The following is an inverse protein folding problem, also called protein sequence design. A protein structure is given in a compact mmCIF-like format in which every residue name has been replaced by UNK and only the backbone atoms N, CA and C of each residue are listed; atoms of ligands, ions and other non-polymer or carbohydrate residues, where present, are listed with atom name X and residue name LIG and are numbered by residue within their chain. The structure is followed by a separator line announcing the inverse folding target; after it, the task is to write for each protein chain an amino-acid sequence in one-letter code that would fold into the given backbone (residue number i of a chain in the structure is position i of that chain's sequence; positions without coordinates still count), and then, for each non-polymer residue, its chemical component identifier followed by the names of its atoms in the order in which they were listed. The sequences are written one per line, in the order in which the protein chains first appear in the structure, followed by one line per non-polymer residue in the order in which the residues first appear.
data_IF_498227049248
#
_entry.id   IF_498227049248
#
_cell.length_a   1.000
_cell.length_b   1.000
_cell.length_c   1.000
_cell.angle_alpha   90.00
_cell.angle_beta   90.00
_cell.angle_gamma   90.00
#
_symmetry.space_group_name_H-M   'P 1'
#
loop_
_entity.id
_entity.type
_entity.pdbx_description
1 polymer ?
#
# COMPACT_ATOMS: atom_id res chain seq x y z
N UNK A 1 -15.51 -20.41 -16.33
CA UNK A 1 -15.03 -19.13 -15.74
C UNK A 1 -13.67 -19.28 -14.91
N UNK A 2 -12.95 -18.55 -15.93
CA UNK A 2 -10.86 -19.15 -15.63
C UNK A 2 -10.48 -17.97 -15.09
N UNK A 3 -9.73 -18.09 -13.80
CA UNK A 3 -8.97 -16.80 -12.87
C UNK A 3 -8.25 -16.47 -13.94
N UNK A 4 -7.79 -14.71 -14.01
CA UNK A 4 -7.36 -14.29 -14.30
C UNK A 4 -6.00 -14.63 -14.45
N UNK A 5 -5.17 -14.86 -15.67
CA UNK A 5 -3.65 -15.08 -15.59
C UNK A 5 -3.14 -14.03 -14.75
N UNK A 6 -1.84 -14.38 -14.27
CA UNK A 6 -1.37 -13.57 -12.92
C UNK A 6 0.06 -12.78 -14.29
N UNK A 7 -0.93 -11.73 -14.42
CA UNK A 7 -0.66 -10.64 -15.66
C UNK A 7 0.86 -9.78 -14.66
N UNK A 8 1.82 -9.85 -14.79
CA UNK A 8 2.71 -9.14 -14.38
C UNK A 8 2.71 -7.48 -14.13
N UNK A 9 1.87 -7.16 -15.45
CA UNK A 9 1.18 -5.67 -14.89
C UNK A 9 0.47 -4.84 -14.29
N UNK A 10 -0.12 -6.35 -13.41
CA UNK A 10 -1.35 -5.91 -12.21
C UNK A 10 -0.04 -4.80 -10.88
N UNK A 11 1.28 -4.92 -11.01
CA UNK A 11 1.90 -4.49 -9.72
C UNK A 11 3.02 -3.69 -10.10
N UNK A 12 3.18 -3.09 -11.49
CA UNK A 12 4.49 -2.80 -12.36
C UNK A 12 5.40 -3.25 -13.42
N UNK A 13 6.18 -3.31 -13.90
CA UNK A 13 6.88 -3.68 -14.48
C UNK A 13 8.70 -2.89 -14.61
N UNK A 14 9.37 -3.01 -13.92
CA UNK A 14 9.29 -3.85 -12.72
C UNK A 14 8.64 -3.73 -11.52
N UNK A 15 8.15 -4.22 -10.98
CA UNK A 15 7.46 -4.51 -9.73
C UNK A 15 7.98 -3.34 -8.53
N UNK A 16 7.24 -2.48 -8.55
CA UNK A 16 8.02 -1.86 -7.59
C UNK A 16 7.40 -1.44 -6.13
N UNK A 17 8.57 -1.67 -5.12
CA UNK A 17 7.74 -1.69 -3.48
C UNK A 17 6.72 -0.76 -3.45
N UNK A 18 5.67 -1.20 -2.68
CA UNK A 18 4.45 -0.57 -2.17
C UNK A 18 4.15 -1.09 -0.86
N UNK A 19 2.89 0.50 -0.06
CA UNK A 19 2.16 -0.07 1.12
C UNK A 19 0.80 0.11 0.72
N UNK A 20 -0.39 -0.68 0.76
CA UNK A 20 -1.00 -0.24 1.04
C UNK A 20 -1.99 -0.01 2.37
N UNK A 21 -2.32 1.11 2.68
CA UNK A 21 -3.45 1.24 3.79
C UNK A 21 -4.47 1.30 4.07
N UNK A 22 -5.47 -0.27 4.41
CA UNK A 22 -6.94 0.30 4.60
C UNK A 22 -7.28 0.66 5.34
N UNK A 23 -8.30 2.07 5.25
CA UNK A 23 -9.21 2.05 6.70
C UNK A 23 -10.75 2.15 6.64
N UNK A 24 -10.82 1.57 7.30
CA UNK A 24 -12.22 1.14 7.52
C UNK A 24 -13.03 2.82 8.10
N UNK A 25 -14.37 3.20 7.21
CA UNK A 25 -14.93 4.57 7.74
C UNK A 25 -15.98 3.92 8.34
N UNK A 26 -16.32 5.15 9.10
CA UNK A 26 -17.62 5.10 9.68
C UNK A 26 -19.18 4.11 9.38
N UNK A 27 -18.87 4.31 7.78
CA UNK A 27 -20.03 3.64 7.31
C UNK A 27 -19.60 2.22 7.00
N UNK A 28 -18.46 1.52 7.38
CA UNK A 28 -18.27 0.07 7.25
C UNK A 28 -17.56 -0.11 5.84
N UNK A 29 -16.95 0.98 5.53
CA UNK A 29 -16.42 0.66 3.98
C UNK A 29 -14.85 0.85 4.22
N UNK A 30 -14.25 -0.08 3.26
CA UNK A 30 -12.63 0.47 3.59
C UNK A 30 -12.39 1.15 2.21
N UNK A 31 -11.56 1.92 2.76
CA UNK A 31 -10.60 3.01 2.17
C UNK A 31 -9.15 2.76 1.96
N UNK A 32 -8.72 2.66 0.67
CA UNK A 32 -7.30 2.57 0.27
C UNK A 32 -6.35 3.43 -0.31
N UNK A 33 -5.48 3.78 0.58
CA UNK A 33 -4.51 4.51 0.32
C UNK A 33 -3.04 3.60 -0.30
N UNK A 34 -2.07 4.41 -0.92
CA UNK A 34 -1.14 3.76 -1.43
C UNK A 34 0.15 4.56 -1.40
N UNK A 35 1.37 3.88 -1.27
CA UNK A 35 2.19 4.35 -0.39
C UNK A 35 3.83 4.33 -1.49
N UNK A 36 4.30 4.21 -2.12
CA UNK A 36 5.31 4.07 -2.47
C UNK A 36 7.04 5.02 -2.23
N UNK A 37 8.29 4.41 -2.31
CA UNK A 37 9.36 5.10 -2.24
C UNK A 37 9.85 5.63 -1.01
N UNK A 38 9.59 6.96 -1.05
CA UNK A 38 9.87 8.19 0.14
C UNK A 38 8.80 8.53 0.49
N UNK A 39 7.53 8.29 -0.09
CA UNK A 39 6.23 8.83 0.70
C UNK A 39 5.72 8.32 1.83
N UNK A 40 5.22 8.88 2.91
CA UNK A 40 5.08 8.67 4.16
C UNK A 40 3.77 8.36 4.37
N UNK A 41 4.12 7.13 5.50
CA UNK A 41 2.53 6.58 5.17
C UNK A 41 1.58 6.91 6.59
N UNK A 42 0.28 7.46 5.91
CA UNK A 42 -0.02 7.88 6.51
C UNK A 42 -1.19 6.77 7.45
N UNK A 43 -1.43 6.64 8.62
CA UNK A 43 -2.15 5.62 9.50
C UNK A 43 -2.97 6.30 10.02
N UNK A 44 -4.41 6.88 10.35
CA UNK A 44 -5.23 7.00 11.75
C UNK A 44 -5.44 6.18 12.48
N UNK A 45 -5.45 4.78 12.90
CA UNK A 45 -4.73 4.09 13.66
C UNK A 45 -3.50 4.89 14.61
N UNK A 46 -2.36 4.83 13.82
CA UNK A 46 -1.12 5.01 14.19
C UNK A 46 -0.39 6.28 13.70
N UNK A 47 -0.90 7.74 14.32
CA UNK A 47 -0.74 9.31 13.69
C UNK A 47 0.71 9.20 13.65
N UNK A 48 1.90 8.50 14.54
CA UNK A 48 2.89 8.82 14.45
C UNK A 48 3.67 8.08 13.86
N UNK A 49 3.02 7.10 13.08
CA UNK A 49 3.40 6.72 12.15
C UNK A 49 4.49 7.36 11.08
N UNK A 50 5.92 7.13 11.52
CA UNK A 50 6.72 8.19 10.37
C UNK A 50 7.70 7.12 9.80
N UNK A 51 7.14 6.08 8.95
CA UNK A 51 7.78 5.19 7.60
C UNK A 51 7.54 5.51 6.59
N UNK A 52 8.18 4.97 5.91
CA UNK A 52 8.27 4.76 4.10
C UNK A 52 8.75 3.89 3.97
N UNK A 53 8.45 3.67 2.47
CA UNK A 53 8.93 2.49 1.58
C UNK A 53 10.47 2.27 1.43
N UNK A 54 11.12 3.18 1.56
CA UNK A 54 12.52 3.20 1.34
C UNK A 54 13.09 2.56 2.55
N UNK A 55 13.12 3.59 3.58
CA UNK A 55 13.32 3.25 5.35
C UNK A 55 12.60 1.46 5.42
N UNK A 56 11.41 1.18 5.04
CA UNK A 56 11.03 -0.46 5.29
C UNK A 56 12.12 -1.74 4.77
N UNK A 57 12.88 -0.96 3.39
CA UNK A 57 13.41 -2.06 2.77
C UNK A 57 14.45 -1.82 3.25
N UNK A 58 15.43 -0.89 4.09
CA UNK A 58 16.88 -0.69 4.22
C UNK A 58 17.66 -1.52 5.44
N UNK A 59 16.34 -2.92 5.80
CA UNK A 59 16.57 -3.89 6.81
C UNK A 59 17.80 -4.72 6.83
#
# INVERSE_FOLDING_TARGET
MGWPSRDRSYLGNPKQPLVLVYTLNDQGQYATERFQGSDRINSVTFPDLALSMDEILRS
#
